data_IF_942374706740
#
_entry.id   IF_942374706740
#
_cell.length_a   1.000
_cell.length_b   1.000
_cell.length_c   1.000
_cell.angle_alpha   90.00
_cell.angle_beta   90.00
_cell.angle_gamma   90.00
#
_symmetry.space_group_name_H-M   'P 1'
#
loop_
_entity.id
_entity.type
_entity.pdbx_description
1 polymer ?
#
# COMPACT_ATOMS: atom_id res chain seq x y z
N UNK A 1 33.94 10.98 3.53
CA UNK A 1 33.67 9.13 2.97
C UNK A 1 34.05 9.31 1.46
N UNK A 2 35.07 8.64 1.47
CA UNK A 2 35.27 7.76 -0.28
C UNK A 2 33.99 6.77 -0.61
N UNK A 3 33.86 6.88 -2.08
CA UNK A 3 33.28 6.98 -2.65
C UNK A 3 32.67 5.17 -2.42
N UNK A 4 33.93 4.42 -2.24
CA UNK A 4 34.13 3.24 -1.86
C UNK A 4 33.35 3.02 -0.99
N UNK A 5 34.21 3.58 0.54
CA UNK A 5 33.47 3.56 1.90
C UNK A 5 31.76 3.69 1.97
N UNK A 6 31.27 4.77 0.97
CA UNK A 6 30.28 4.73 1.20
C UNK A 6 29.10 4.13 0.22
N UNK A 7 29.43 3.16 -0.89
CA UNK A 7 29.25 1.50 -1.25
C UNK A 7 28.63 0.90 -0.70
N UNK A 8 29.90 0.61 0.30
CA UNK A 8 30.39 -0.75 1.38
C UNK A 8 29.44 -0.69 2.47
N UNK A 9 29.17 0.61 3.38
CA UNK A 9 28.05 0.68 3.84
C UNK A 9 27.19 0.79 3.55
N UNK A 10 26.35 1.20 2.58
CA UNK A 10 24.96 0.33 2.18
C UNK A 10 24.75 -0.93 1.93
N UNK A 11 25.51 -1.40 1.42
CA UNK A 11 25.66 -2.75 0.94
C UNK A 11 25.69 -3.76 2.12
N UNK A 12 26.39 -3.56 2.96
CA UNK A 12 26.52 -4.08 4.06
C UNK A 12 25.44 -3.63 5.48
N UNK A 13 24.34 -2.91 4.95
CA UNK A 13 23.46 -2.77 5.84
C UNK A 13 22.43 -4.15 5.99
N UNK A 14 21.69 -4.68 7.10
CA UNK A 14 21.33 -5.75 7.60
C UNK A 14 19.99 -6.33 6.79
N UNK A 15 19.44 -5.37 5.96
CA UNK A 15 17.99 -5.67 4.89
C UNK A 15 18.83 -6.17 3.84
N UNK A 16 19.86 -5.35 3.18
CA UNK A 16 20.57 -5.95 2.15
C UNK A 16 21.22 -7.37 2.29
N UNK A 17 21.83 -7.48 2.85
CA UNK A 17 22.30 -8.72 3.56
C UNK A 17 21.65 -9.91 3.69
N UNK A 18 20.23 -9.58 4.64
CA UNK A 18 19.25 -10.64 4.85
C UNK A 18 18.51 -11.31 2.91
N UNK A 19 18.40 -9.83 2.60
CA UNK A 19 18.11 -10.05 1.07
C UNK A 19 18.95 -10.92 0.30
N UNK A 20 20.03 -10.61 0.50
CA UNK A 20 20.99 -11.65 -0.44
C UNK A 20 21.40 -13.22 0.01
N UNK A 21 21.67 -12.98 1.54
CA UNK A 21 20.98 -14.73 2.57
C UNK A 21 19.83 -15.60 1.74
N UNK A 22 18.63 -14.67 1.41
CA UNK A 22 17.25 -15.17 0.98
C UNK A 22 17.51 -15.78 -0.54
N UNK A 23 18.46 -15.01 -1.44
CA UNK A 23 18.85 -15.57 -2.47
C UNK A 23 20.04 -17.27 -2.64
N UNK A 24 21.08 -16.59 -1.52
CA UNK A 24 21.88 -17.50 -1.50
C UNK A 24 21.10 -19.34 -0.74
N UNK A 25 20.19 -18.78 0.11
CA UNK A 25 19.17 -20.03 0.81
C UNK A 25 18.38 -20.49 -0.12
N UNK A 26 17.86 -19.85 -1.17
CA UNK A 26 17.06 -20.28 -2.55
C UNK A 26 17.90 -20.86 -3.29
N UNK A 27 19.26 -20.72 -3.49
CA UNK A 27 20.06 -21.32 -4.77
C UNK A 27 20.62 -22.87 -4.02
N UNK A 28 20.88 -22.54 -3.02
CA UNK A 28 21.29 -23.73 -2.35
C UNK A 28 20.12 -24.93 -2.14
N UNK A 29 18.81 -24.49 -2.30
CA UNK A 29 17.54 -25.25 -1.72
C UNK A 29 17.57 -25.84 -0.24
N UNK A 30 18.12 -24.60 0.32
CA UNK A 30 17.89 -24.52 1.70
C UNK A 30 16.11 -24.87 2.35
N UNK A 31 16.41 -26.18 3.28
CA UNK A 31 14.88 -26.02 3.54
C UNK A 31 14.44 -24.76 4.44
N UNK A 32 14.61 -23.72 4.62
CA UNK A 32 14.19 -22.47 5.03
C UNK A 32 13.15 -21.93 4.26
N UNK A 33 12.05 -22.90 4.80
CA UNK A 33 10.54 -22.92 4.58
C UNK A 33 9.80 -21.45 5.98
N UNK A 34 9.63 -20.87 5.64
CA UNK A 34 8.54 -20.34 6.40
C UNK A 34 6.84 -20.73 6.48
N UNK A 35 6.72 -21.11 7.90
CA UNK A 35 5.42 -22.01 7.50
C UNK A 35 4.30 -21.05 7.21
N UNK A 36 3.00 -21.38 6.68
CA UNK A 36 2.01 -20.92 6.26
C UNK A 36 1.25 -20.20 7.68
N UNK A 37 1.55 -20.13 8.50
CA UNK A 37 0.49 -19.31 9.45
C UNK A 37 1.48 -18.62 9.57
N UNK A 38 3.26 -18.32 9.63
CA UNK A 38 3.81 -16.63 9.57
C UNK A 38 3.53 -16.26 8.63
N UNK A 39 3.32 -16.70 6.97
CA UNK A 39 3.11 -15.60 5.70
C UNK A 39 1.97 -15.35 5.95
N UNK A 40 0.82 -15.57 6.71
CA UNK A 40 -0.30 -14.69 6.90
C UNK A 40 -0.45 -14.01 7.77
N UNK A 41 -0.23 -14.34 9.20
CA UNK A 41 0.52 -13.64 10.39
C UNK A 41 1.16 -12.36 9.91
N UNK A 42 2.38 -12.81 9.50
CA UNK A 42 3.63 -11.33 9.44
C UNK A 42 2.84 -10.45 8.53
N UNK A 43 2.11 -10.08 8.02
CA UNK A 43 1.81 -8.53 7.39
C UNK A 43 0.90 -7.92 8.20
N UNK A 44 -0.39 -9.46 8.67
CA UNK A 44 -1.36 -8.46 9.74
C UNK A 44 0.22 -7.57 11.24
N UNK A 45 0.88 -8.34 11.90
CA UNK A 45 1.71 -8.15 12.46
C UNK A 45 2.34 -6.81 12.21
N UNK A 46 2.86 -6.91 11.11
CA UNK A 46 3.83 -5.62 10.25
C UNK A 46 2.70 -4.44 10.31
N UNK A 47 1.80 -4.84 9.42
CA UNK A 47 0.41 -3.28 9.58
C UNK A 47 0.26 -2.26 10.76
N UNK A 48 0.07 -3.68 11.98
CA UNK A 48 -0.04 -3.20 13.30
C UNK A 48 1.42 -2.21 13.86
N UNK A 49 2.52 -2.90 13.60
CA UNK A 49 3.81 -2.67 14.16
C UNK A 49 3.80 -1.12 13.61
N UNK A 50 3.55 -0.57 11.69
CA UNK A 50 4.01 0.38 11.12
C UNK A 50 2.89 1.26 11.99
N UNK A 51 1.83 0.63 11.45
CA UNK A 51 0.76 1.92 12.48
C UNK A 51 0.48 2.31 13.57
N UNK A 52 0.83 1.17 14.50
CA UNK A 52 1.35 1.71 15.91
C UNK A 52 2.50 2.95 16.37
N UNK A 53 3.77 2.61 15.32
CA UNK A 53 4.68 3.36 15.50
C UNK A 53 4.77 4.72 14.53
N UNK A 54 4.18 4.80 13.91
CA UNK A 54 3.08 5.80 13.29
C UNK A 54 2.63 6.92 13.90
N UNK A 55 1.63 6.34 14.53
CA UNK A 55 0.49 6.98 15.55
C UNK A 55 1.15 7.97 16.45
N UNK A 56 2.52 6.70 17.38
CA UNK A 56 3.27 7.54 18.17
C UNK A 56 3.64 8.90 18.04
N UNK A 57 4.88 8.34 16.75
CA UNK A 57 5.30 10.04 16.00
C UNK A 57 4.15 11.04 15.77
N UNK A 58 3.46 10.87 14.96
CA UNK A 58 2.37 12.09 14.92
C UNK A 58 2.01 12.60 16.30
N UNK A 59 2.42 12.12 17.45
CA UNK A 59 1.88 12.86 18.98
C UNK A 59 2.90 13.23 18.92
N UNK A 60 4.14 12.98 19.22
CA UNK A 60 5.54 13.44 19.66
C UNK A 60 5.69 14.33 18.62
N UNK A 61 6.04 14.61 17.55
CA UNK A 61 6.38 15.88 16.46
C UNK A 61 5.14 17.03 16.13
N UNK A 62 3.57 16.69 16.90
CA UNK A 62 3.03 17.57 16.54
C UNK A 62 2.44 17.59 15.05
N UNK A 63 1.28 17.84 14.90
CA UNK A 63 0.28 17.63 13.65
C UNK A 63 0.74 18.88 12.89
N UNK A 64 1.25 20.46 13.58
CA UNK A 64 1.19 20.92 12.26
C UNK A 64 2.74 21.18 11.69
N UNK A 65 3.64 20.79 12.19
CA UNK A 65 4.51 20.52 11.57
C UNK A 65 4.90 19.26 10.15
N UNK A 66 4.20 18.58 10.48
CA UNK A 66 3.64 17.63 9.66
C UNK A 66 2.45 17.39 8.40
N UNK A 67 1.64 18.46 8.53
CA UNK A 67 0.20 18.41 7.46
C UNK A 67 0.72 18.97 6.11
N UNK A 68 1.73 19.97 5.89
CA UNK A 68 2.26 20.14 4.68
C UNK A 68 3.05 19.30 3.88
N UNK A 69 4.06 18.47 4.63
CA UNK A 69 4.59 17.31 4.36
C UNK A 69 3.54 15.89 3.96
N UNK A 70 3.03 15.54 5.08
CA UNK A 70 1.77 14.92 4.41
C UNK A 70 0.97 15.08 3.46
N UNK A 71 0.38 16.03 3.32
CA UNK A 71 -0.02 16.42 2.33
C UNK A 71 0.20 16.12 1.07
N UNK A 72 1.39 16.66 1.00
CA UNK A 72 2.20 16.76 -0.56
C UNK A 72 2.75 15.12 -0.81
N UNK A 73 2.53 14.14 0.35
CA UNK A 73 3.27 13.08 0.09
C UNK A 73 2.35 11.97 -0.09
N UNK A 74 0.86 12.32 0.26
CA UNK A 74 -0.22 12.05 -0.32
C UNK A 74 -0.46 11.81 -1.65
N UNK A 75 -0.48 13.46 -2.44
CA UNK A 75 -0.60 13.44 -3.23
C UNK A 75 0.12 13.22 -4.52
N UNK A 76 1.15 12.97 -3.96
CA UNK A 76 2.33 12.29 -4.72
C UNK A 76 1.81 10.67 -4.76
N UNK A 77 1.55 10.37 -3.77
CA UNK A 77 1.56 8.74 -3.69
C UNK A 77 0.18 8.35 -4.44
N UNK A 78 -0.72 9.83 -4.77
CA UNK A 78 -2.09 9.60 -5.68
C UNK A 78 -1.42 9.73 -7.23
N UNK A 79 -0.84 10.31 -7.24
CA UNK A 79 -0.45 10.41 -8.65
C UNK A 79 0.55 9.52 -9.14
N UNK A 80 1.03 9.51 -8.24
CA UNK A 80 1.97 8.19 -8.82
C UNK A 80 1.27 6.34 -8.87
N UNK A 81 0.42 6.42 -8.30
CA UNK A 81 -0.16 5.15 -8.58
C UNK A 81 -1.34 5.32 -9.90
N UNK A 82 -2.23 6.70 -9.88
CA UNK A 82 -2.27 6.87 -11.79
C UNK A 82 -1.81 6.81 -12.29
N UNK A 83 -0.40 7.13 -12.73
CA UNK A 83 0.57 7.48 -13.41
C UNK A 83 1.51 5.56 -14.00
N UNK A 84 1.06 5.10 -12.99
CA UNK A 84 1.86 3.92 -12.84
C UNK A 84 0.58 2.77 -13.71
N UNK A 85 -0.62 2.55 -12.93
CA UNK A 85 -1.86 2.84 -13.91
C UNK A 85 -1.39 2.95 -15.60
N UNK A 86 -1.72 3.65 -15.49
CA UNK A 86 -1.45 4.32 -16.91
C UNK A 86 -0.58 3.78 -17.96
N UNK A 87 0.69 3.58 -17.26
CA UNK A 87 1.74 3.38 -17.67
C UNK A 87 1.77 1.66 -17.89
N UNK A 88 1.42 1.07 -16.85
CA UNK A 88 0.66 -0.55 -17.20
C UNK A 88 -0.40 -0.86 -17.71
N UNK A 89 -1.25 0.19 -18.34
CA UNK A 89 -2.58 -0.26 -19.17
C UNK A 89 -1.88 -0.11 -20.38
N UNK A 90 -1.56 0.97 -20.78
CA UNK A 90 -0.96 1.46 -22.55
C UNK A 90 0.45 1.06 -22.99
N UNK A 91 1.27 1.13 -21.80
CA UNK A 91 2.42 -0.15 -22.02
C UNK A 91 3.23 -1.02 -22.21
N UNK A 92 2.55 -1.36 -20.61
CA UNK A 92 2.44 -2.88 -20.12
C UNK A 92 1.38 -3.71 -21.09
N UNK A 93 0.13 -3.23 -21.53
CA UNK A 93 -0.48 -4.00 -22.09
C UNK A 93 -1.28 -4.99 -21.51
N UNK A 94 -1.34 -4.64 -19.72
CA UNK A 94 -1.72 -5.87 -18.46
C UNK A 94 -3.36 -5.64 -18.57
N UNK A 95 -4.14 -6.70 -18.35
CA UNK A 95 -5.69 -5.94 -18.40
C UNK A 95 -6.14 -5.17 -17.02
N UNK A 96 -7.10 -4.93 -16.70
CA UNK A 96 -7.55 -4.20 -15.92
C UNK A 96 -7.55 -4.31 -14.63
N UNK A 97 -7.61 -5.02 -13.97
CA UNK A 97 -6.97 -5.92 -12.25
C UNK A 97 -6.14 -6.12 -12.41
N UNK A 98 -5.07 -6.50 -12.90
CA UNK A 98 -3.85 -6.62 -12.51
C UNK A 98 -2.96 -5.02 -13.06
N UNK A 99 -3.44 -4.10 -13.48
CA UNK A 99 -3.38 -3.38 -13.91
C UNK A 99 -3.03 -2.48 -12.53
N UNK A 100 -4.47 -2.08 -11.76
CA UNK A 100 -5.04 -1.57 -10.65
C UNK A 100 -4.16 -2.22 -9.36
N UNK A 101 -4.10 -3.64 -9.50
CA UNK A 101 -3.04 -4.63 -8.07
C UNK A 101 -1.99 -4.24 -8.74
N UNK A 102 -1.12 -4.17 -9.61
CA UNK A 102 0.29 -3.76 -9.67
C UNK A 102 0.31 -2.29 -9.76
N UNK A 103 -0.25 -1.14 -9.85
CA UNK A 103 0.10 0.29 -9.90
C UNK A 103 -0.32 0.57 -8.19
N UNK A 104 -0.89 0.15 -7.37
CA UNK A 104 -0.99 0.26 -6.10
C UNK A 104 -0.33 -0.52 -5.41
N UNK A 105 0.44 -1.48 -5.87
CA UNK A 105 1.59 -1.87 -4.74
C UNK A 105 2.69 -1.08 -5.09
N UNK A 106 2.78 -0.86 -6.32
CA UNK A 106 4.34 0.15 -6.60
C UNK A 106 3.79 1.53 -6.56
N UNK A 107 2.39 2.30 -6.55
CA UNK A 107 2.04 3.64 -5.85
C UNK A 107 2.40 4.13 -4.59
N UNK A 108 1.95 3.00 -4.05
CA UNK A 108 2.79 3.24 -2.44
C UNK A 108 4.07 3.24 -2.07
N UNK A 109 4.43 3.17 -0.68
CA UNK A 109 5.41 3.92 -0.33
C UNK A 109 5.93 2.61 0.10
N UNK A 110 7.91 2.13 -0.25
CA UNK A 110 7.73 0.72 0.65
C UNK A 110 8.41 0.96 1.54
N UNK A 111 8.37 0.11 2.93
CA UNK A 111 8.79 0.51 4.02
C UNK A 111 9.88 -0.04 4.19
N UNK A 112 10.89 -1.06 3.46
CA UNK A 112 11.42 -1.16 3.31
C UNK A 112 12.87 -0.06 2.58
N UNK A 113 12.58 0.18 1.63
CA UNK A 113 12.95 1.30 0.81
C UNK A 113 13.51 2.54 1.61
N UNK A 114 12.02 3.31 2.39
CA UNK A 114 12.29 4.39 3.15
C UNK A 114 13.08 3.97 4.55
N UNK A 115 13.16 2.74 4.78
CA UNK A 115 14.16 2.68 5.86
C UNK A 115 15.82 2.34 5.47
N UNK A 116 15.99 1.86 4.42
CA UNK A 116 17.35 1.88 3.58
C UNK A 116 17.71 2.97 3.74
N UNK A 117 16.87 4.43 3.32
CA UNK A 117 16.97 5.74 3.14
C UNK A 117 17.63 6.43 4.64
N UNK A 118 16.80 5.96 5.09
CA UNK A 118 17.26 6.89 6.51
C UNK A 118 17.79 6.01 6.85
N UNK A 119 18.95 5.00 7.01
CA UNK A 119 19.58 4.24 7.62
C UNK A 119 20.84 5.13 6.74
N UNK A 120 20.77 5.10 5.44
CA UNK A 120 21.73 6.18 4.60
C UNK A 120 22.17 7.26 4.89
N UNK A 121 20.88 8.23 5.49
CA UNK A 121 20.64 9.72 5.75
C UNK A 121 21.85 10.06 7.07
N UNK A 122 21.04 8.58 8.28
CA UNK A 122 22.08 8.63 9.34
C UNK A 122 23.65 7.91 9.34
N UNK A 123 23.70 7.53 8.44
CA UNK A 123 25.19 7.33 8.00
C UNK A 123 26.16 8.34 7.69
N UNK A 124 25.38 9.37 6.93
CA UNK A 124 25.58 10.83 6.70
C UNK A 124 25.96 11.83 7.76
N UNK A 125 25.21 11.58 8.85
CA UNK A 125 24.87 12.71 9.87
C UNK A 125 24.08 13.33 9.63
N UNK A 126 22.72 13.05 8.93
CA UNK A 126 21.53 13.78 8.52
C UNK A 126 20.76 13.33 9.80
N UNK A 127 20.05 13.96 10.27
CA UNK A 127 19.15 13.85 11.38
C UNK A 127 17.94 13.72 10.55
N UNK A 128 16.94 12.89 10.19
CA UNK A 128 15.83 12.63 9.76
C UNK A 128 14.79 13.15 10.86
N UNK A 129 13.67 14.09 9.85
CA UNK A 129 12.68 14.22 10.98
C UNK A 129 11.73 13.39 11.39
N UNK A 130 11.78 13.21 12.58
CA UNK A 130 10.86 12.19 13.47
C UNK A 130 9.22 12.05 12.44
N UNK A 131 8.71 12.89 12.14
CA UNK A 131 7.16 12.55 11.82
C UNK A 131 7.09 11.92 10.39
N UNK A 132 8.75 11.34 9.65
CA UNK A 132 8.41 10.63 8.69
C UNK A 132 8.19 9.51 8.24
N UNK A 133 8.26 8.64 9.88
CA UNK A 133 7.77 7.92 10.02
C UNK A 133 6.22 7.47 10.05
N UNK A 134 5.39 8.91 10.66
CA UNK A 134 4.42 8.74 10.85
C UNK A 134 3.94 9.17 9.16
N UNK A 135 4.41 10.07 8.36
CA UNK A 135 4.39 9.85 7.26
C UNK A 135 3.92 8.65 6.32
N UNK A 136 4.65 7.78 6.57
CA UNK A 136 4.81 6.37 5.63
C UNK A 136 3.44 5.58 6.27
N UNK A 137 3.24 5.77 7.18
CA UNK A 137 2.29 5.03 8.34
C UNK A 137 0.89 5.36 7.54
N UNK A 138 0.94 6.84 7.25
CA UNK A 138 -0.59 7.19 6.69
C UNK A 138 -0.30 6.97 5.16
N UNK A 139 0.56 6.69 4.27
CA UNK A 139 0.71 6.64 3.10
C UNK A 139 0.10 5.18 2.51
N UNK A 140 0.79 4.09 3.54
CA UNK A 140 -0.17 2.80 3.42
C UNK A 140 -1.49 2.70 3.29
N UNK A 141 -1.82 3.11 4.36
CA UNK A 141 -3.72 3.46 4.24
C UNK A 141 -4.16 3.85 2.81
N UNK A 142 -3.45 4.98 2.48
CA UNK A 142 -3.76 5.81 1.04
C UNK A 142 -3.80 4.89 -0.05
N UNK A 143 -2.55 4.41 -0.33
CA UNK A 143 -2.84 3.34 -1.30
C UNK A 143 -3.22 2.17 -1.52
N UNK A 144 -3.67 1.66 -0.57
CA UNK A 144 -4.38 0.04 -0.02
C UNK A 144 -5.68 0.91 -0.36
N UNK A 145 -6.07 1.92 -0.29
CA UNK A 145 -7.97 2.34 0.23
C UNK A 145 -8.04 2.46 -1.52
N UNK A 146 -7.13 3.52 -2.44
CA UNK A 146 -7.20 3.72 -4.02
C UNK A 146 -7.05 2.10 -4.52
N UNK A 147 -6.18 1.17 -4.12
CA UNK A 147 -6.39 0.47 -4.87
C UNK A 147 -7.75 -0.50 -5.24
N UNK A 148 -8.07 -0.67 -3.69
CA UNK A 148 -9.67 -1.60 -3.50
C UNK A 148 -10.93 -0.59 -4.13
N UNK A 149 -10.81 0.54 -4.01
CA UNK A 149 -11.45 1.04 -4.91
C UNK A 149 -11.89 1.56 -6.27
N UNK A 150 -10.32 1.37 -6.61
CA UNK A 150 -10.27 1.68 -8.46
C UNK A 150 -10.52 0.43 -8.88
N UNK A 151 -10.42 -0.65 -7.64
CA UNK A 151 -10.58 -2.08 -8.35
C UNK A 151 -12.06 -2.55 -8.53
N UNK A 152 -12.47 -2.08 -7.16
CA UNK A 152 -14.11 -1.89 -7.22
C UNK A 152 -15.47 -1.32 -8.12
N UNK A 153 -14.23 -0.24 -8.69
CA UNK A 153 -14.99 0.90 -9.89
C UNK A 153 -15.08 -0.05 -10.48
N UNK A 154 -13.72 -0.21 -10.77
CA UNK A 154 -13.77 -1.17 -12.24
C UNK A 154 -14.54 -2.91 -12.34
N UNK A 155 -14.82 -3.21 -11.23
CA UNK A 155 -15.55 -4.69 -11.05
C UNK A 155 -17.57 -4.00 -11.59
N UNK A 156 -17.39 -2.73 -10.75
CA UNK A 156 -18.89 -2.50 -10.57
C UNK A 156 -19.22 -2.15 -12.65
N UNK A 157 -18.27 -1.19 -12.63
CA UNK A 157 -18.38 -1.00 -14.64
C UNK A 157 -18.61 -2.02 -15.11
N UNK A 158 -18.14 -3.56 -15.17
CA UNK A 158 -17.99 -4.74 -15.72
C UNK A 158 -19.36 -5.75 -15.59
N UNK A 159 -19.95 -5.57 -14.07
CA UNK A 159 -21.39 -5.59 -14.00
C UNK A 159 -22.00 -4.97 -14.48
N UNK A 160 -22.33 -3.82 -14.71
CA UNK A 160 -23.32 -2.81 -15.48
C UNK A 160 -22.61 -2.79 -16.54
N UNK A 161 -22.46 -3.16 -17.60
CA UNK A 161 -21.74 -3.49 -18.89
C UNK A 161 -22.38 -4.81 -19.47
N UNK A 162 -22.09 -5.85 -18.69
CA UNK A 162 -22.75 -7.26 -18.28
C UNK A 162 -24.75 -7.08 -18.41
N UNK A 163 -25.01 -6.36 -17.55
CA UNK A 163 -26.25 -5.88 -17.36
C UNK A 163 -27.26 -5.28 -18.35
N UNK A 164 -26.48 -4.16 -19.08
CA UNK A 164 -26.68 -3.39 -20.46
C UNK A 164 -26.53 -4.43 -21.44
N UNK A 165 -25.95 -5.26 -21.68
CA UNK A 165 -25.74 -6.40 -23.23
C UNK A 165 -27.29 -7.11 -22.71
N UNK A 166 -27.18 -7.79 -21.78
CA UNK A 166 -28.42 -9.07 -21.37
C UNK A 166 -29.82 -8.49 -21.68
N UNK A 167 -30.01 -6.43 -21.31
CA UNK A 167 -31.44 -5.65 -21.41
C UNK A 167 -31.51 -5.60 -22.56
N UNK A 168 -30.41 -5.89 -23.85
CA UNK A 168 -30.65 -5.27 -25.02
C UNK A 168 -30.86 -7.20 -25.56
N UNK A 169 -31.06 -7.90 -25.54
CA UNK A 169 -31.80 -9.46 -26.07
C UNK A 169 -33.26 -9.40 -25.36
N UNK A 170 -33.68 -9.03 -24.41
CA UNK A 170 -35.09 -9.40 -24.33
C UNK A 170 -35.71 -8.02 -24.08
N UNK A 171 -36.37 -8.43 -25.12
CA UNK A 171 -37.71 -7.67 -25.18
C UNK A 171 -38.57 -8.98 -25.41
N UNK A 172 -38.77 -9.28 -23.90
CA UNK A 172 -39.81 -10.43 -23.97
C UNK A 172 -40.20 -10.51 -22.29
N UNK A 173 -41.63 -10.29 -21.99
CA UNK A 173 -42.31 -10.07 -21.07
C UNK A 173 -42.03 -11.08 -19.88
N UNK A 174 -41.10 -10.68 -19.19
CA UNK A 174 -40.48 -11.63 -17.81
C UNK A 174 -40.05 -10.58 -16.54
N UNK A 175 -41.21 -10.11 -16.13
CA UNK A 175 -41.22 -9.64 -14.59
C UNK A 175 -39.69 -10.19 -13.43
N UNK A 176 -38.30 -9.90 -14.03
CA UNK A 176 -37.41 -11.06 -12.88
C UNK A 176 -37.37 -9.10 -12.63
N UNK A 177 -37.54 -9.91 -10.33
CA UNK A 177 -37.41 -8.96 -9.78
C UNK A 177 -35.68 -8.51 -9.92
N UNK A 178 -34.91 -7.16 -10.00
CA UNK A 178 -33.96 -7.17 -10.22
C UNK A 178 -33.95 -6.09 -9.33
N UNK A 179 -33.91 -6.09 -8.02
CA UNK A 179 -33.07 -5.25 -7.37
C UNK A 179 -31.94 -4.26 -7.53
N UNK A 180 -32.97 -3.02 -7.86
CA UNK A 180 -32.22 -1.54 -8.55
C UNK A 180 -30.83 -1.79 -7.23
N UNK A 181 -29.98 -2.37 -8.18
CA UNK A 181 -28.75 -1.77 -6.72
C UNK A 181 -28.00 -0.74 -7.72
N UNK A 182 -28.33 0.30 -7.91
CA UNK A 182 -27.07 1.01 -8.35
C UNK A 182 -25.96 0.99 -6.80
N UNK A 183 -24.79 0.44 -7.36
CA UNK A 183 -23.74 0.57 -6.80
C UNK A 183 -23.47 1.39 -6.35
N UNK A 184 -23.59 2.18 -5.04
CA UNK A 184 -23.41 3.30 -4.74
C UNK A 184 -21.98 3.32 -4.55
N UNK A 185 -21.09 4.70 -4.63
CA UNK A 185 -19.82 4.65 -4.39
C UNK A 185 -19.37 5.08 -2.55
N UNK A 186 -20.36 5.10 -1.92
CA UNK A 186 -20.42 5.06 -0.53
C UNK A 186 -20.55 3.56 0.06
N UNK A 187 -21.09 2.91 -0.55
CA UNK A 187 -20.66 1.12 -0.18
C UNK A 187 -19.52 1.06 -0.70
N UNK A 188 -18.78 0.95 -1.75
CA UNK A 188 -17.65 0.90 -1.99
C UNK A 188 -16.63 1.49 -1.46
N UNK A 189 -16.77 2.56 -1.11
CA UNK A 189 -15.97 3.02 -0.25
C UNK A 189 -15.62 2.44 1.59
N UNK A 190 -17.19 2.29 1.72
CA UNK A 190 -17.16 1.57 2.96
C UNK A 190 -16.71 0.04 2.91
N UNK A 191 -16.62 -0.65 2.17
CA UNK A 191 -15.86 -2.07 1.74
C UNK A 191 -14.97 -1.71 1.94
N UNK A 192 -14.00 -0.73 1.39
CA UNK A 192 -12.60 -0.73 1.00
C UNK A 192 -11.94 -0.36 2.30
N UNK A 193 -12.81 0.71 3.16
CA UNK A 193 -12.16 1.28 4.73
C UNK A 193 -12.38 0.09 5.38
N UNK A 194 -13.28 -0.87 5.04
CA UNK A 194 -13.46 -1.83 6.37
C UNK A 194 -12.78 -3.38 5.99
N UNK A 195 -12.00 -3.13 5.32
CA UNK A 195 -10.79 -4.49 5.50
C UNK A 195 -10.14 -4.78 6.28
N UNK A 196 -9.91 -5.80 6.33
CA UNK A 196 -9.14 -6.18 7.60
C UNK A 196 -7.66 -5.34 8.23
N UNK A 197 -6.85 -5.23 6.84
CA UNK A 197 -5.87 -4.58 6.95
C UNK A 197 -5.54 -3.18 7.48
N UNK A 198 -6.78 -2.43 6.40
CA UNK A 198 -7.13 -1.15 7.07
C UNK A 198 -7.34 -0.80 8.19
N UNK A 199 -8.56 -1.65 9.20
CA UNK A 199 -8.79 -1.69 10.43
C UNK A 199 -7.76 -1.85 11.22
N UNK A 200 -7.07 -2.80 10.99
CA UNK A 200 -5.73 -2.76 12.11
C UNK A 200 -4.79 -1.74 11.73
N UNK A 201 -4.48 -1.52 10.57
CA UNK A 201 -3.48 -0.07 10.29
C UNK A 201 -4.10 0.97 10.78
N UNK A 202 -4.99 1.49 10.58
CA UNK A 202 -6.05 2.79 11.05
C UNK A 202 -6.32 2.43 12.49
N UNK A 203 -6.31 1.75 13.20
CA UNK A 203 -6.90 1.28 14.90
C UNK A 203 -5.22 1.48 15.11
N UNK A 204 -4.32 1.19 14.87
CA UNK A 204 -3.18 1.23 15.42
C UNK A 204 -2.39 2.31 15.11
N UNK A 205 -2.54 3.14 14.53
CA UNK A 205 -2.09 4.76 14.39
C UNK A 205 -2.87 5.54 15.35
N UNK A 206 -4.29 5.02 15.08
CA UNK A 206 -5.21 5.79 16.86
C UNK A 206 -4.71 5.40 18.30
N UNK A 207 -3.91 3.99 18.17
CA UNK A 207 -4.13 3.40 19.70
C UNK A 207 -2.51 4.12 19.54
N UNK A 208 -1.83 4.17 19.21
CA UNK A 208 -0.03 4.86 18.68
C UNK A 208 -0.19 6.17 18.98
N UNK A 209 -1.18 7.00 18.62
CA UNK A 209 -1.62 8.68 18.77
C UNK A 209 -1.94 8.53 20.23
N UNK A 210 -2.52 7.57 20.76
CA UNK A 210 -3.23 7.61 22.23
C UNK A 210 -2.02 7.49 23.03
N UNK A 211 -1.23 6.75 23.25
CA UNK A 211 0.00 6.15 23.77
C UNK A 211 1.22 6.57 24.04
N UNK A 212 1.28 7.70 22.60
CA UNK A 212 2.54 8.46 22.38
C UNK A 212 2.56 10.20 23.53
#
# INVERSE_FOLDING_TARGET
MDILQLIQSNLLTPIVLFFLFGIIAARIKSDLKIPQAISEFLPIYLLAAIGLHGGIQMRTTGFENMLVPMLVAIALSLLFTLNHYQILRKLGKFNIFDSYALASTYGAVGAVTFSVGLSFLKNQGVTSEGYLAAVLAVLEPVAFILAIFLTNMAVSKQINAKKQSFATDSKSDIDVGLHETKVKLSKILRESVTGKAIVILLGSIVIGYIIG
#
